data_IF_118199749209
#
_entry.id   IF_118199749209
#
_cell.length_a   1.000
_cell.length_b   1.000
_cell.length_c   1.000
_cell.angle_alpha   90.00
_cell.angle_beta   90.00
_cell.angle_gamma   90.00
#
_symmetry.space_group_name_H-M   'P 1'
#
loop_
_entity.id
_entity.type
_entity.pdbx_description
1 polymer ?
#
# COMPACT_ATOMS: atom_id res chain seq x y z
N UNK A 1 -12.68 -68.04 3.79
CA UNK A 1 -11.47 -67.34 3.37
C UNK A 1 -11.87 -66.25 2.46
N UNK A 2 -12.07 -66.47 1.33
CA UNK A 2 -12.33 -65.84 0.41
C UNK A 2 -13.09 -64.45 0.55
N UNK A 3 -14.23 -64.27 1.30
CA UNK A 3 -15.24 -63.10 1.59
C UNK A 3 -14.51 -61.92 2.15
N UNK A 4 -13.58 -62.16 3.44
CA UNK A 4 -12.96 -61.53 3.95
C UNK A 4 -11.52 -60.84 3.44
N UNK A 5 -11.45 -61.35 2.49
CA UNK A 5 -10.39 -60.55 1.56
C UNK A 5 -11.10 -60.06 0.33
N UNK A 6 -12.09 -60.01 -0.10
CA UNK A 6 -12.49 -59.12 -0.74
C UNK A 6 -13.43 -58.39 -0.42
N UNK A 7 -13.77 -58.02 0.89
CA UNK A 7 -13.88 -56.87 1.46
C UNK A 7 -12.82 -55.61 1.81
N UNK A 8 -11.92 -56.47 2.37
CA UNK A 8 -10.70 -55.86 2.83
C UNK A 8 -9.65 -55.20 1.33
N UNK A 9 -10.00 -55.69 0.17
CA UNK A 9 -9.10 -55.47 -1.38
C UNK A 9 -10.30 -53.97 -1.34
N UNK A 10 -11.78 -54.28 -1.48
CA UNK A 10 -12.69 -53.32 -1.89
C UNK A 10 -12.65 -52.23 -1.13
N UNK A 11 -12.16 -52.11 0.63
CA UNK A 11 -12.32 -50.88 1.02
C UNK A 11 -11.06 -50.53 1.23
N UNK A 12 -9.86 -50.94 0.46
CA UNK A 12 -8.76 -50.48 0.24
C UNK A 12 -8.67 -49.31 -1.16
N UNK A 13 -9.62 -50.09 -2.30
CA UNK A 13 -9.78 -49.34 -3.42
C UNK A 13 -10.56 -48.11 -2.83
N UNK A 14 -11.50 -48.19 -1.97
CA UNK A 14 -12.34 -47.34 -1.97
C UNK A 14 -11.76 -46.11 -0.80
N UNK A 15 -10.62 -46.24 -0.21
CA UNK A 15 -9.93 -45.45 0.54
C UNK A 15 -8.49 -44.59 -0.39
N UNK A 16 -8.02 -45.38 -1.06
CA UNK A 16 -7.12 -44.80 -2.27
C UNK A 16 -7.67 -43.84 -3.37
N UNK A 17 -9.01 -44.34 -3.68
CA UNK A 17 -9.58 -43.54 -4.66
C UNK A 17 -10.22 -42.22 -3.56
N UNK A 18 -10.18 -42.19 -2.44
CA UNK A 18 -10.65 -40.48 -1.80
C UNK A 18 -9.42 -40.20 -1.38
N UNK A 19 -8.33 -40.39 -1.59
CA UNK A 19 -7.08 -39.99 -1.50
C UNK A 19 -6.56 -39.14 -2.60
N UNK A 20 -7.17 -38.79 -3.29
CA UNK A 20 -6.56 -38.17 -4.65
C UNK A 20 -7.53 -37.06 -5.06
N UNK A 21 -7.96 -36.05 -3.82
CA UNK A 21 -8.27 -35.14 -4.53
C UNK A 21 -7.18 -33.82 -4.64
N UNK A 22 -6.73 -34.06 -5.73
CA UNK A 22 -5.82 -32.34 -6.03
C UNK A 22 -6.63 -31.63 -5.70
N UNK A 23 -5.67 -30.76 -5.01
CA UNK A 23 -5.60 -29.87 -4.22
C UNK A 23 -5.40 -28.84 -4.89
N UNK A 24 -6.10 -28.50 -6.05
CA UNK A 24 -6.07 -27.25 -6.83
C UNK A 24 -6.25 -25.87 -6.38
N UNK A 25 -4.93 -25.41 -5.86
CA UNK A 25 -4.71 -23.59 -5.96
C UNK A 25 -5.29 -22.72 -6.57
N UNK A 26 -6.33 -22.29 -6.71
CA UNK A 26 -6.69 -21.69 -7.77
C UNK A 26 -6.13 -19.90 -7.63
N UNK A 27 -5.46 -19.82 -7.99
CA UNK A 27 -5.24 -18.73 -8.45
C UNK A 27 -6.13 -17.42 -8.32
N UNK A 28 -6.46 -16.16 -8.04
CA UNK A 28 -7.61 -15.36 -7.81
C UNK A 28 -6.36 -13.99 -7.85
N UNK A 29 -7.04 -13.25 -9.31
CA UNK A 29 -6.35 -12.16 -10.07
C UNK A 29 -6.65 -10.98 -9.19
N UNK A 30 -5.58 -10.48 -8.85
CA UNK A 30 -6.30 -9.23 -7.86
C UNK A 30 -7.22 -8.27 -8.54
N UNK A 31 -7.58 -8.07 -9.87
CA UNK A 31 -8.59 -7.24 -10.51
C UNK A 31 -10.22 -8.28 -10.32
N UNK A 32 -10.11 -10.03 -9.71
CA UNK A 32 -11.39 -10.29 -9.70
C UNK A 32 -11.50 -10.00 -7.63
N UNK A 33 -10.23 -9.33 -7.27
CA UNK A 33 -10.58 -9.20 -5.77
C UNK A 33 -11.47 -7.90 -5.21
N UNK A 34 -10.94 -6.74 -6.15
CA UNK A 34 -11.41 -5.37 -6.25
C UNK A 34 -12.67 -5.28 -6.46
N UNK A 35 -13.19 -3.90 -6.21
CA UNK A 35 -14.51 -3.11 -6.28
C UNK A 35 -14.28 -1.99 -6.65
N UNK A 36 -15.42 -1.37 -7.48
CA UNK A 36 -15.77 0.19 -7.59
C UNK A 36 -14.23 0.95 -8.05
N UNK A 37 -13.49 -0.46 -9.35
CA UNK A 37 -12.38 0.47 -9.78
C UNK A 37 -12.52 1.99 -10.97
N UNK A 38 -11.83 2.46 -10.37
CA UNK A 38 -11.95 4.32 -11.12
C UNK A 38 -10.41 5.13 -11.31
N UNK A 39 -10.00 5.35 -11.75
CA UNK A 39 -9.02 6.22 -12.53
C UNK A 39 -8.80 7.51 -11.19
N UNK A 40 -7.62 7.99 -10.92
CA UNK A 40 -7.62 9.05 -9.72
C UNK A 40 -7.70 10.27 -10.94
N UNK A 41 -8.51 11.01 -10.55
CA UNK A 41 -8.87 12.31 -11.37
C UNK A 41 -8.14 12.96 -10.82
N UNK A 42 -7.51 14.21 -11.15
CA UNK A 42 -6.63 15.57 -10.70
C UNK A 42 -5.49 14.93 -9.77
N UNK A 43 -4.57 14.00 -9.95
CA UNK A 43 -3.80 13.82 -9.02
C UNK A 43 -2.56 14.88 -8.53
N UNK A 44 -2.81 15.46 -9.62
CA UNK A 44 -1.07 16.44 -9.57
C UNK A 44 -1.78 17.22 -8.65
N UNK A 45 -2.60 18.02 -8.79
CA UNK A 45 -3.08 19.38 -7.91
C UNK A 45 -3.23 18.68 -6.55
N UNK A 46 -3.23 17.31 -6.51
CA UNK A 46 -3.23 17.45 -4.75
C UNK A 46 -2.07 17.00 -4.44
N UNK A 47 -1.08 16.29 -5.21
CA UNK A 47 0.32 15.65 -4.91
C UNK A 47 1.09 17.09 -4.76
N UNK A 48 0.79 18.18 -5.83
CA UNK A 48 1.49 19.83 -5.70
C UNK A 48 1.54 19.78 -4.46
N UNK A 49 0.46 20.53 -3.65
CA UNK A 49 -0.10 20.78 -1.76
C UNK A 49 0.79 20.26 -0.72
N UNK A 50 1.96 18.72 -1.19
CA UNK A 50 2.58 17.98 -0.57
C UNK A 50 3.98 18.44 -0.47
N UNK A 51 4.56 18.71 0.28
CA UNK A 51 5.98 19.48 0.76
C UNK A 51 6.86 18.07 1.39
N UNK A 52 7.76 17.87 0.39
CA UNK A 52 9.18 16.95 1.60
C UNK A 52 9.72 17.69 2.60
N UNK A 53 9.95 16.57 3.69
CA UNK A 53 10.28 17.40 5.06
C UNK A 53 11.82 16.74 4.83
N UNK A 54 13.53 16.92 5.27
CA UNK A 54 14.08 16.91 5.71
C UNK A 54 14.08 17.04 7.70
N UNK A 55 14.05 15.67 8.50
CA UNK A 55 13.75 16.03 9.62
C UNK A 55 14.66 14.62 10.39
N UNK A 56 14.77 14.55 11.74
CA UNK A 56 15.27 13.70 12.67
C UNK A 56 14.21 13.29 13.86
N UNK A 57 14.47 12.39 14.52
CA UNK A 57 13.08 11.90 15.49
C UNK A 57 14.01 12.81 16.75
N UNK A 58 13.23 13.08 17.56
CA UNK A 58 13.24 13.31 18.74
C UNK A 58 13.39 12.32 19.85
N UNK A 59 14.28 11.15 19.62
CA UNK A 59 14.76 10.03 19.91
C UNK A 59 14.80 10.05 21.69
N UNK A 60 15.73 11.08 21.97
CA UNK A 60 15.74 11.40 23.41
C UNK A 60 14.80 11.54 24.19
N UNK A 61 13.66 12.62 23.69
CA UNK A 61 12.14 12.91 24.45
C UNK A 61 11.44 11.60 24.28
N UNK A 62 11.83 10.60 23.51
CA UNK A 62 10.55 9.68 23.11
C UNK A 62 11.19 8.15 22.83
N UNK A 63 11.99 7.84 24.19
CA UNK A 63 12.67 6.67 24.06
C UNK A 63 11.96 5.65 24.25
N UNK A 64 10.90 6.10 24.62
CA UNK A 64 9.95 5.05 24.54
C UNK A 64 9.05 4.35 23.30
N UNK A 65 9.39 5.09 22.52
CA UNK A 65 9.16 4.55 20.86
C UNK A 65 10.36 4.16 19.74
N UNK A 66 11.28 4.03 20.70
CA UNK A 66 12.00 3.05 19.23
C UNK A 66 12.45 3.48 18.37
N UNK A 67 12.24 5.22 18.09
CA UNK A 67 13.05 6.35 17.00
C UNK A 67 14.35 5.85 16.16
N UNK A 68 14.00 5.53 15.01
CA UNK A 68 15.49 5.30 14.20
C UNK A 68 15.95 6.88 14.33
N UNK A 69 17.35 7.14 14.50
CA UNK A 69 18.15 7.70 14.82
C UNK A 69 18.84 7.94 12.72
N UNK A 70 19.14 9.35 12.79
CA UNK A 70 19.68 10.38 11.62
C UNK A 70 18.55 10.70 11.06
N UNK A 71 19.41 12.00 9.96
CA UNK A 71 18.36 12.57 9.22
C UNK A 71 17.43 11.99 8.32
N UNK A 72 16.29 12.47 7.80
CA UNK A 72 15.17 11.36 7.21
C UNK A 72 14.56 12.44 6.15
N UNK A 73 13.95 11.91 5.43
CA UNK A 73 13.19 12.47 4.50
C UNK A 73 11.62 11.84 4.45
N UNK A 74 10.61 12.67 4.49
CA UNK A 74 9.32 12.19 4.93
C UNK A 74 8.50 13.02 4.43
N UNK A 75 7.35 12.95 5.06
CA UNK A 75 5.85 14.24 5.33
C UNK A 75 5.93 14.38 6.72
N UNK A 76 5.12 15.61 7.09
CA UNK A 76 4.15 16.05 7.84
C UNK A 76 2.97 14.71 7.78
N UNK A 77 2.65 14.44 8.33
CA UNK A 77 1.47 13.19 8.24
C UNK A 77 -0.22 14.16 8.37
N UNK A 78 -0.27 15.50 9.75
CA UNK A 78 -1.06 16.24 9.13
C UNK A 78 -1.63 17.11 7.94
N UNK A 79 -0.47 17.23 7.36
CA UNK A 79 -0.51 18.01 5.84
C UNK A 79 -0.99 16.76 4.83
N UNK A 80 -0.64 15.55 4.96
CA UNK A 80 -0.81 14.48 3.65
C UNK A 80 -2.50 14.25 4.50
N UNK A 81 -3.06 14.49 5.93
CA UNK A 81 -3.84 13.33 6.26
C UNK A 81 -4.98 15.06 5.99
N UNK A 82 -4.67 16.00 5.46
CA UNK A 82 -5.63 17.02 5.24
C UNK A 82 -6.14 16.65 3.57
N UNK A 83 -5.04 16.15 2.79
CA UNK A 83 -4.79 16.08 1.00
C UNK A 83 -5.58 14.29 1.06
N UNK A 84 -4.97 13.64 1.51
CA UNK A 84 -5.09 12.09 1.60
C UNK A 84 -5.36 11.56 3.29
N UNK A 85 -6.60 11.78 3.11
CA UNK A 85 -6.88 11.23 4.68
C UNK A 85 -6.33 9.46 4.94
N UNK A 86 -6.82 8.88 3.65
CA UNK A 86 -6.61 7.55 3.71
C UNK A 86 -4.95 7.07 3.63
N UNK A 87 -3.90 7.86 3.29
CA UNK A 87 -2.95 7.64 3.17
C UNK A 87 -2.34 7.70 4.67
N UNK A 88 -3.28 8.11 5.35
CA UNK A 88 -2.37 7.93 6.79
C UNK A 88 -3.08 7.56 7.71
N UNK A 89 -2.50 6.64 8.55
CA UNK A 89 -3.19 5.63 9.43
C UNK A 89 -2.67 5.79 11.24
N UNK A 90 -3.53 5.76 11.83
CA UNK A 90 -2.71 5.82 13.41
C UNK A 90 -2.77 4.41 13.85
N UNK A 91 -1.46 4.57 14.39
CA UNK A 91 -1.20 3.22 15.04
C UNK A 91 -1.02 3.25 16.20
N UNK A 92 -1.33 2.96 17.42
CA UNK A 92 -1.12 2.60 18.79
C UNK A 92 0.28 2.03 19.53
N UNK A 93 1.03 3.05 19.80
CA UNK A 93 2.72 2.44 20.23
C UNK A 93 2.01 2.14 22.06
N UNK A 94 2.28 0.73 22.40
CA UNK A 94 2.06 0.60 23.93
C UNK A 94 3.68 0.90 24.43
N UNK A 95 3.60 1.39 25.49
CA UNK A 95 5.21 1.43 26.17
C UNK A 95 4.98 1.35 27.67
N UNK A 96 6.22 1.18 28.75
CA UNK A 96 6.16 1.20 29.98
C UNK A 96 6.18 2.64 30.39
N UNK A 97 4.91 2.58 30.81
CA UNK A 97 5.77 4.24 31.93
C UNK A 97 6.12 4.64 33.37
N UNK A 98 6.08 3.22 33.95
CA UNK A 98 6.45 2.96 35.21
C UNK A 98 6.43 1.22 35.61
N UNK A 99 6.48 1.26 36.75
CA UNK A 99 6.74 0.26 37.08
C UNK A 99 5.33 -0.28 37.10
N UNK A 100 4.78 -1.76 36.09
CA UNK A 100 3.47 -2.54 36.02
C UNK A 100 2.54 -1.34 35.28
N UNK A 101 2.78 -0.35 34.70
CA UNK A 101 2.27 0.70 34.47
C UNK A 101 2.49 0.71 32.89
N UNK A 102 1.51 0.65 32.04
CA UNK A 102 1.39 0.71 30.79
C UNK A 102 0.89 1.79 30.25
N UNK A 103 1.62 2.65 28.92
CA UNK A 103 0.43 4.03 28.59
C UNK A 103 0.99 3.35 26.77
N UNK A 104 -0.39 3.80 25.96
CA UNK A 104 -0.76 3.93 24.64
C UNK A 104 -0.44 5.36 24.34
N UNK A 105 0.37 5.68 23.11
CA UNK A 105 0.67 6.62 22.40
C UNK A 105 -0.43 6.61 20.95
N UNK A 106 -0.65 7.18 20.45
CA UNK A 106 -1.61 7.45 19.24
C UNK A 106 -0.12 7.90 18.18
N UNK A 107 -0.04 7.31 17.33
CA UNK A 107 1.12 8.09 16.38
C UNK A 107 0.53 8.32 15.23
N UNK A 108 0.52 9.07 14.62
CA UNK A 108 0.22 9.50 12.88
C UNK A 108 1.37 8.97 12.00
N UNK A 109 1.16 7.85 11.61
CA UNK A 109 2.10 7.40 10.17
C UNK A 109 1.51 7.82 8.88
N UNK A 110 2.30 7.97 7.76
CA UNK A 110 1.88 7.99 6.51
C UNK A 110 2.51 6.98 5.90
N UNK A 111 1.77 6.27 4.97
CA UNK A 111 1.20 5.27 3.87
C UNK A 111 1.84 5.32 2.57
N UNK A 112 3.59 5.42 2.45
CA UNK A 112 3.75 6.12 1.53
C UNK A 112 3.80 4.70 0.20
N UNK A 113 3.24 3.71 0.53
CA UNK A 113 2.60 2.68 -1.04
C UNK A 113 1.51 3.10 -1.34
N UNK A 114 0.13 3.74 -0.39
CA UNK A 114 -0.33 4.79 -1.23
C UNK A 114 -0.51 5.73 -1.83
N UNK A 115 0.84 6.07 -1.41
CA UNK A 115 1.15 7.45 -2.51
C UNK A 115 1.87 6.91 -3.21
N UNK A 116 2.50 6.21 -3.80
CA UNK A 116 3.17 5.49 -5.10
C UNK A 116 2.35 5.59 -6.38
N UNK A 117 1.24 5.17 -6.52
CA UNK A 117 0.30 5.14 -7.57
C UNK A 117 -0.38 6.26 -7.81
N UNK A 118 -0.31 7.35 -6.93
CA UNK A 118 -0.75 8.56 -7.27
C UNK A 118 0.61 9.56 -7.19
N UNK A 119 1.24 9.18 -7.56
CA UNK A 119 3.06 9.85 -8.25
C UNK A 119 2.65 9.58 -9.32
N UNK A 120 2.73 8.03 -9.76
CA UNK A 120 2.98 7.63 -11.08
C UNK A 120 1.74 8.74 -11.76
N UNK A 121 0.57 8.53 -11.57
CA UNK A 121 -0.39 9.07 -11.93
C UNK A 121 -0.13 10.52 -12.28
N UNK A 122 0.35 11.38 -11.32
CA UNK A 122 0.77 12.75 -11.30
C UNK A 122 1.72 12.58 -12.34
N UNK A 123 2.62 12.13 -12.08
CA UNK A 123 3.75 12.33 -13.45
C UNK A 123 3.36 12.01 -14.90
N UNK A 124 2.03 11.13 -15.24
CA UNK A 124 1.56 10.87 -16.26
C UNK A 124 0.57 11.96 -16.44
N UNK A 125 0.34 12.64 -16.03
CA UNK A 125 -0.66 14.13 -16.21
C UNK A 125 0.70 15.02 -16.30
N UNK A 126 1.41 15.23 -15.41
CA UNK A 126 2.17 16.36 -15.92
C UNK A 126 2.76 16.15 -17.38
N UNK A 127 3.01 14.89 -17.86
CA UNK A 127 4.07 14.35 -18.90
C UNK A 127 2.68 14.85 -20.22
N UNK A 128 1.70 14.59 -20.02
CA UNK A 128 0.78 14.80 -20.63
C UNK A 128 0.97 16.27 -21.25
N UNK A 129 0.46 17.06 -20.32
CA UNK A 129 0.32 18.33 -20.31
C UNK A 129 1.69 19.06 -20.57
N UNK A 130 2.84 18.86 -20.55
CA UNK A 130 4.25 19.02 -21.43
C UNK A 130 3.98 18.74 -23.02
N UNK A 131 3.46 17.54 -23.49
CA UNK A 131 3.29 17.52 -24.48
C UNK A 131 2.83 18.40 -25.21
N UNK A 132 1.10 18.40 -24.80
CA UNK A 132 0.78 19.45 -25.01
C UNK A 132 1.28 20.39 -25.62
N UNK A 133 1.70 21.52 -24.14
CA UNK A 133 2.62 22.54 -24.40
C UNK A 133 3.43 22.52 -25.71
N UNK A 134 4.49 21.87 -25.89
CA UNK A 134 5.15 20.93 -27.02
C UNK A 134 4.48 21.64 -28.10
N UNK A 135 3.49 20.53 -28.66
CA UNK A 135 2.85 20.53 -29.50
C UNK A 135 2.54 22.47 -29.78
N UNK A 136 2.00 22.67 -29.09
CA UNK A 136 1.08 24.35 -29.18
C UNK A 136 2.59 25.19 -29.65
N UNK A 137 3.72 24.98 -28.77
CA UNK A 137 4.51 26.13 -29.14
C UNK A 137 5.23 25.71 -30.53
N UNK A 138 5.04 24.36 -30.94
CA UNK A 138 5.37 24.43 -32.13
C UNK A 138 4.67 25.08 -33.47
N UNK A 139 3.15 24.57 -32.94
CA UNK A 139 2.25 25.44 -33.91
C UNK A 139 2.43 27.16 -34.00
N UNK A 140 2.83 27.63 -32.85
CA UNK A 140 2.69 28.92 -32.99
C UNK A 140 4.08 29.74 -33.12
N UNK A 141 4.96 28.82 -33.29
CA UNK A 141 5.97 28.87 -34.46
C UNK A 141 6.57 28.52 -35.47
N UNK A 142 5.72 27.80 -36.07
CA UNK A 142 5.23 27.51 -37.49
C UNK A 142 4.30 28.35 -38.08
N UNK A 143 3.29 29.03 -37.74
CA UNK A 143 2.67 30.04 -38.19
C UNK A 143 3.12 31.51 -38.07
N UNK A 144 4.63 31.62 -37.41
CA UNK A 144 5.09 33.12 -37.44
C UNK A 144 6.39 32.94 -38.48
N UNK A 145 6.63 31.82 -39.45
CA UNK A 145 7.27 31.61 -40.43
C UNK A 145 6.25 32.58 -41.96
#
# INVERSE_FOLDING_TARGET
>A
MKTQVQIKTLLTVFVSFFLLTELNAQYVSDRETMKNISYVNEPLDAITQLQALQYEYKSEDYKHLNLPEGQRYGFDADSVQRVFPSAVRVTPVRYMAGKNLYKTAMVKTVDYNSLIPLLIASINQQQKEIRALRDEVERLRGVKK
#
